data_IF_421777476310
#
_entry.id   IF_421777476310
#
_cell.length_a   1.000
_cell.length_b   1.000
_cell.length_c   1.000
_cell.angle_alpha   90.00
_cell.angle_beta   90.00
_cell.angle_gamma   90.00
#
_symmetry.space_group_name_H-M   'P 1'
#
loop_
_entity.id
_entity.type
_entity.pdbx_description
1 polymer ?
#
# COMPACT_ATOMS: atom_id res chain seq x y z
N UNK A 1 -8.52 10.83 14.08
CA UNK A 1 -9.52 11.02 15.08
C UNK A 1 -9.75 9.07 15.35
N UNK A 2 -9.87 9.38 17.09
CA UNK A 2 -10.51 8.42 17.81
C UNK A 2 -11.85 7.56 17.52
N UNK A 3 -12.18 6.75 16.94
CA UNK A 3 -13.58 6.48 17.01
C UNK A 3 -14.32 6.27 17.72
N UNK A 4 -15.67 6.83 18.55
CA UNK A 4 -16.50 6.62 19.69
C UNK A 4 -16.34 4.97 20.02
N UNK A 5 -16.63 4.27 19.29
CA UNK A 5 -16.93 2.46 19.29
C UNK A 5 -15.88 2.12 18.61
N UNK A 6 -15.36 0.85 19.00
CA UNK A 6 -14.23 0.25 17.94
C UNK A 6 -15.18 -0.42 17.19
N UNK A 7 -14.52 -1.07 15.93
CA UNK A 7 -15.19 -2.06 15.00
C UNK A 7 -14.96 -3.24 15.62
N UNK A 8 -15.99 -3.75 15.27
CA UNK A 8 -15.50 -5.52 16.47
C UNK A 8 -14.75 -6.26 15.02
N UNK A 9 -14.12 -6.73 15.68
CA UNK A 9 -12.46 -7.50 15.05
C UNK A 9 -11.88 -6.95 14.60
N UNK A 10 -12.07 -5.71 14.04
CA UNK A 10 -10.88 -4.91 12.88
C UNK A 10 -9.93 -5.33 13.30
N UNK A 11 -9.18 -5.29 14.49
CA UNK A 11 -7.74 -5.31 15.03
C UNK A 11 -7.49 -6.84 14.78
N UNK A 12 -8.22 -7.79 14.92
CA UNK A 12 -8.08 -9.10 15.03
C UNK A 12 -7.94 -10.11 13.82
N UNK A 13 -8.81 -9.10 12.41
CA UNK A 13 -8.65 -9.89 11.32
C UNK A 13 -7.53 -8.94 10.42
N UNK A 14 -7.18 -7.69 10.63
CA UNK A 14 -5.81 -7.22 9.95
C UNK A 14 -4.38 -8.17 10.79
N UNK A 15 -4.44 -8.49 11.87
CA UNK A 15 -3.40 -9.13 12.78
C UNK A 15 -3.09 -10.08 12.00
N UNK A 16 -4.36 -11.18 11.98
CA UNK A 16 -4.33 -12.41 10.89
C UNK A 16 -3.88 -12.35 9.62
N UNK A 17 -4.28 -11.40 9.19
CA UNK A 17 -4.12 -11.46 7.58
C UNK A 17 -2.51 -11.03 7.59
N UNK A 18 -2.12 -10.06 8.00
CA UNK A 18 -0.81 -9.46 8.37
C UNK A 18 0.23 -10.60 8.70
N UNK A 19 -0.17 -11.55 9.61
CA UNK A 19 0.87 -12.77 9.80
C UNK A 19 0.54 -13.56 8.68
N UNK A 20 -0.41 -14.26 8.26
CA UNK A 20 -0.53 -14.64 6.94
C UNK A 20 0.41 -14.59 5.58
N UNK A 21 0.78 -12.89 5.55
CA UNK A 21 1.14 -12.46 4.27
C UNK A 21 2.62 -12.34 4.30
N UNK A 22 2.72 -12.10 5.78
CA UNK A 22 4.23 -11.99 6.08
C UNK A 22 5.04 -13.24 5.96
N UNK A 23 4.20 -14.38 6.63
CA UNK A 23 4.50 -15.58 6.23
C UNK A 23 4.68 -16.15 5.01
N UNK A 24 3.52 -15.79 4.07
CA UNK A 24 3.72 -16.42 2.77
C UNK A 24 4.67 -15.31 1.72
N UNK A 25 5.16 -14.34 2.29
CA UNK A 25 6.60 -13.57 1.90
C UNK A 25 8.03 -13.77 1.78
N UNK A 26 7.79 -14.60 3.53
CA UNK A 26 9.37 -14.71 4.26
C UNK A 26 10.42 -15.11 3.39
N UNK A 27 10.36 -15.83 1.94
CA UNK A 27 10.95 -16.35 1.02
C UNK A 27 11.61 -15.08 0.26
N UNK A 28 10.79 -14.06 0.46
CA UNK A 28 11.24 -12.75 -0.82
C UNK A 28 11.73 -11.82 0.35
N UNK A 29 11.77 -11.21 1.07
CA UNK A 29 12.44 -10.64 2.25
C UNK A 29 12.39 -11.06 3.75
N UNK A 30 13.25 -10.80 4.41
CA UNK A 30 12.90 -11.06 6.18
C UNK A 30 11.86 -10.11 6.36
N UNK A 31 11.48 -10.83 7.65
CA UNK A 31 10.44 -9.92 8.10
C UNK A 31 10.65 -9.48 9.49
N UNK A 32 9.48 -8.62 10.44
CA UNK A 32 9.76 -8.73 11.90
C UNK A 32 8.83 -9.45 12.90
N UNK A 33 8.26 -10.14 12.02
CA UNK A 33 7.25 -11.15 12.75
C UNK A 33 8.12 -12.40 13.23
N UNK A 34 8.24 -12.46 14.35
CA UNK A 34 8.40 -13.72 14.94
C UNK A 34 7.58 -15.06 16.03
N UNK A 35 6.46 -14.46 16.09
CA UNK A 35 5.25 -15.36 16.05
C UNK A 35 4.14 -14.10 16.31
N UNK A 36 2.60 -15.30 16.29
CA UNK A 36 1.01 -14.62 15.94
C UNK A 36 0.93 -15.68 17.52
N UNK A 37 0.98 -15.17 18.52
CA UNK A 37 0.33 -16.83 19.84
C UNK A 37 -0.73 -16.29 20.00
N UNK A 38 -2.15 -14.90 19.53
CA UNK A 38 -3.28 -15.15 19.59
C UNK A 38 -3.84 -14.36 18.26
N UNK A 39 -4.54 -14.11 18.20
CA UNK A 39 -5.32 -13.56 16.94
C UNK A 39 -5.37 -12.07 16.82
N UNK A 40 -5.29 -11.21 18.25
CA UNK A 40 -4.68 -10.28 18.35
C UNK A 40 -3.39 -9.74 18.57
N UNK A 41 -2.62 -10.39 19.04
CA UNK A 41 -1.15 -10.58 19.28
C UNK A 41 -0.08 -10.92 17.97
N UNK A 42 0.77 -10.03 17.76
CA UNK A 42 2.16 -10.37 16.66
C UNK A 42 3.52 -9.65 17.97
N UNK A 43 4.22 -10.92 18.12
CA UNK A 43 5.25 -10.46 18.65
C UNK A 43 6.66 -10.70 17.78
N UNK A 44 7.58 -9.53 17.72
CA UNK A 44 8.41 -8.99 16.56
C UNK A 44 9.76 -8.82 17.24
N UNK A 45 10.31 -8.46 15.64
CA UNK A 45 11.63 -7.45 16.08
C UNK A 45 11.82 -5.97 16.21
N UNK A 46 11.90 -5.95 17.73
CA UNK A 46 12.14 -4.20 17.59
C UNK A 46 13.40 -3.86 16.40
N UNK A 47 13.08 -3.28 15.28
CA UNK A 47 13.48 -2.54 14.35
C UNK A 47 13.61 -1.19 13.85
N UNK A 48 14.59 -0.97 13.00
CA UNK A 48 14.57 0.39 13.51
C UNK A 48 13.94 1.18 11.58
N UNK A 49 12.77 1.95 12.13
CA UNK A 49 12.14 2.60 11.06
C UNK A 49 12.70 3.40 10.04
N UNK A 50 12.81 2.87 8.40
CA UNK A 50 13.13 3.79 7.35
C UNK A 50 12.01 4.86 7.44
N UNK A 51 12.44 6.02 7.43
CA UNK A 51 11.72 7.54 7.43
C UNK A 51 10.90 7.34 6.15
N UNK A 52 10.37 6.27 5.55
CA UNK A 52 9.79 6.61 3.99
C UNK A 52 9.14 5.47 3.66
N UNK A 53 7.34 5.79 3.59
CA UNK A 53 6.75 4.48 2.85
C UNK A 53 6.83 3.67 1.42
N UNK A 54 6.78 3.11 1.05
CA UNK A 54 7.29 2.52 -0.40
C UNK A 54 5.49 2.05 -0.73
N UNK A 55 5.23 2.93 -1.62
CA UNK A 55 3.85 3.39 -2.20
C UNK A 55 3.91 2.27 -3.45
N UNK A 56 3.58 1.17 -3.93
CA UNK A 56 3.32 0.91 -5.39
C UNK A 56 2.19 0.55 -5.49
N UNK A 57 2.26 1.09 -7.15
CA UNK A 57 0.57 0.97 -7.67
C UNK A 57 0.55 0.36 -9.30
N UNK A 58 -0.34 -0.75 -9.27
CA UNK A 58 -0.58 -1.48 -10.26
C UNK A 58 -1.66 -0.79 -10.97
N UNK A 59 -2.77 0.13 -10.73
CA UNK A 59 -3.63 0.96 -11.35
C UNK A 59 -3.74 2.54 -11.09
N UNK A 60 -4.37 3.63 -11.52
CA UNK A 60 -4.58 4.68 -11.53
C UNK A 60 -5.75 4.65 -10.44
N UNK A 61 -5.60 4.85 -9.42
CA UNK A 61 -6.75 5.08 -8.29
C UNK A 61 -6.09 5.77 -7.27
N UNK A 62 -7.42 5.97 -5.93
CA UNK A 62 -6.83 6.79 -5.35
C UNK A 62 -5.87 8.10 -5.52
N UNK A 63 -5.37 8.58 -4.70
CA UNK A 63 -4.40 9.57 -4.51
C UNK A 63 -3.39 10.00 -5.71
N UNK A 64 -3.48 9.02 -6.88
CA UNK A 64 -2.49 9.00 -8.02
C UNK A 64 -3.78 9.25 -8.83
N UNK A 65 -4.86 8.91 -9.40
CA UNK A 65 -5.92 9.42 -9.59
C UNK A 65 -6.76 10.68 -9.71
N UNK A 66 -6.68 11.42 -7.99
CA UNK A 66 -6.39 12.30 -8.20
C UNK A 66 -5.73 13.81 -8.92
N UNK A 67 -4.27 13.12 -8.34
CA UNK A 67 -3.62 13.83 -8.97
C UNK A 67 -3.74 14.03 -10.31
N UNK A 68 -3.79 12.62 -11.18
CA UNK A 68 -3.76 12.84 -12.46
C UNK A 68 -5.02 13.47 -13.02
N UNK A 69 -6.35 13.70 -12.51
CA UNK A 69 -7.14 14.20 -12.36
C UNK A 69 -7.13 15.35 -12.37
N UNK A 70 -6.66 16.38 -11.63
CA UNK A 70 -6.13 17.81 -11.37
C UNK A 70 -4.62 18.05 -12.68
N UNK A 71 -4.71 16.93 -13.62
CA UNK A 71 -3.75 17.70 -14.25
C UNK A 71 -1.93 17.25 -14.35
N UNK A 72 -2.14 16.69 -13.13
CA UNK A 72 -0.84 16.12 -13.35
C UNK A 72 -0.08 14.61 -13.99
N UNK A 73 0.61 14.13 -14.22
CA UNK A 73 1.54 13.42 -15.08
C UNK A 73 2.92 12.90 -14.74
N UNK A 74 2.92 13.67 -13.99
CA UNK A 74 4.74 12.93 -12.84
C UNK A 74 3.89 12.98 -11.16
N UNK A 75 4.35 12.00 -11.17
CA UNK A 75 4.17 11.56 -9.30
C UNK A 75 5.05 11.27 -8.48
N UNK A 76 5.88 11.65 -7.55
CA UNK A 76 6.75 11.46 -7.20
C UNK A 76 7.93 11.05 -7.94
N UNK A 77 8.21 12.24 -9.00
CA UNK A 77 9.27 11.90 -9.86
C UNK A 77 8.67 11.10 -11.10
N UNK A 78 7.90 9.78 -11.10
CA UNK A 78 7.36 9.05 -12.28
C UNK A 78 6.30 9.66 -12.74
N UNK A 79 6.70 9.38 -14.35
CA UNK A 79 5.93 9.77 -15.75
C UNK A 79 4.71 8.75 -15.30
N UNK A 80 3.61 9.10 -15.64
CA UNK A 80 2.25 8.49 -15.63
C UNK A 80 1.83 8.85 -17.20
N UNK A 81 1.26 7.44 -17.73
CA UNK A 81 0.40 8.28 -19.62
C UNK A 81 -0.67 8.74 -19.60
N UNK A 82 -0.47 9.35 -21.05
CA UNK A 82 -1.43 9.97 -20.95
C UNK A 82 -2.84 9.24 -21.40
N UNK A 83 -3.62 9.64 -21.10
CA UNK A 83 -5.60 9.15 -21.61
C UNK A 83 -5.56 8.31 -20.92
N UNK A 84 -4.70 8.04 -19.69
CA UNK A 84 -5.44 7.39 -19.02
C UNK A 84 -6.96 7.91 -17.60
N UNK A 85 -7.84 6.69 -17.83
CA UNK A 85 -8.77 6.58 -17.13
C UNK A 85 -8.24 6.40 -15.84
N UNK A 86 -9.50 6.72 -14.48
CA UNK A 86 -9.88 6.65 -13.49
C UNK A 86 -9.59 4.69 -13.11
N UNK A 87 -8.83 4.16 -12.46
CA UNK A 87 -8.81 2.39 -12.26
C UNK A 87 -8.39 1.77 -13.84
N UNK A 88 -7.46 2.57 -14.40
CA UNK A 88 -6.69 1.98 -15.85
C UNK A 88 -5.70 1.07 -15.03
N UNK A 89 -5.16 0.34 -15.37
CA UNK A 89 -3.78 -0.57 -15.08
C UNK A 89 -2.78 0.44 -15.36
N UNK A 90 -1.95 0.25 -14.89
CA UNK A 90 -0.22 1.06 -15.60
C UNK A 90 0.23 -0.44 -16.40
N UNK A 91 0.85 0.14 -17.50
CA UNK A 91 1.84 -0.77 -17.90
C UNK A 91 2.55 -1.60 -17.33
N UNK A 92 3.52 -0.73 -16.45
CA UNK A 92 4.22 -1.35 -15.61
C UNK A 92 3.68 -0.64 -14.07
N UNK A 93 3.85 -1.34 -12.90
CA UNK A 93 3.58 -0.76 -11.73
C UNK A 93 4.80 0.13 -11.22
N UNK A 94 4.07 1.41 -10.45
CA UNK A 94 4.97 2.43 -9.89
C UNK A 94 5.06 2.73 -8.87
N UNK A 95 6.61 2.88 -8.31
CA UNK A 95 6.58 2.88 -6.71
C UNK A 95 6.59 4.81 -6.75
N UNK A 96 6.10 5.21 -5.66
CA UNK A 96 5.41 6.51 -5.18
C UNK A 96 5.80 6.15 -4.44
N UNK A 97 7.06 6.82 -3.55
CA UNK A 97 6.76 6.78 -2.02
C UNK A 97 6.46 8.17 -1.46
N UNK A 98 6.07 7.97 0.05
CA UNK A 98 5.89 8.89 0.74
C UNK A 98 6.72 8.92 1.90
N UNK A 99 7.04 10.25 2.03
CA UNK A 99 7.38 9.94 3.69
C UNK A 99 6.76 10.01 4.96
N UNK A 100 7.49 9.53 6.06
CA UNK A 100 6.66 9.03 7.38
C UNK A 100 6.82 10.29 8.47
N UNK A 101 5.76 11.11 7.93
CA UNK A 101 6.09 12.26 9.19
C UNK A 101 5.99 12.15 10.66
N UNK A 102 7.28 12.55 11.20
CA UNK A 102 6.39 12.41 13.12
C UNK A 102 5.32 13.20 13.38
N UNK A 103 4.96 14.34 12.69
CA UNK A 103 3.80 15.12 13.28
C UNK A 103 3.33 15.80 11.64
N UNK A 104 1.70 15.70 11.68
CA UNK A 104 0.99 16.07 10.31
C UNK A 104 0.94 14.76 9.36
N UNK A 105 1.20 15.06 8.31
CA UNK A 105 0.97 13.99 6.73
C UNK A 105 1.99 13.79 5.91
N UNK A 106 1.91 12.39 5.73
CA UNK A 106 2.76 11.74 5.13
C UNK A 106 3.21 12.87 3.63
N UNK A 107 3.75 13.19 2.77
CA UNK A 107 4.23 14.05 1.59
C UNK A 107 4.56 13.08 1.13
N UNK A 108 4.23 13.34 -0.19
CA UNK A 108 4.97 12.52 -1.31
C UNK A 108 6.46 13.41 -2.02
N UNK A 109 7.29 11.90 -2.24
CA UNK A 109 8.64 12.09 -2.08
C UNK A 109 9.17 11.78 -3.30
N UNK A 110 10.02 12.16 -3.86
CA UNK A 110 11.28 11.26 -5.12
C UNK A 110 12.11 10.57 -4.72
N UNK A 111 12.71 9.55 -5.56
CA UNK A 111 13.66 9.23 -5.02
C UNK A 111 14.83 9.65 -4.78
N UNK A 112 15.57 10.85 -6.00
CA UNK A 112 16.34 11.81 -5.87
C UNK A 112 16.58 12.20 -4.39
N UNK A 113 14.96 13.12 -4.07
CA UNK A 113 14.80 13.58 -2.93
C UNK A 113 15.03 13.20 -1.62
N UNK A 114 14.62 11.41 -1.51
CA UNK A 114 15.23 10.91 -0.52
C UNK A 114 16.64 10.25 -0.29
N UNK A 115 17.28 10.35 -1.65
CA UNK A 115 18.43 9.69 -0.97
C UNK A 115 19.37 10.85 -1.24
N UNK A 116 18.91 12.47 -1.55
CA UNK A 116 19.70 13.80 -1.69
C UNK A 116 19.57 14.38 0.02
N UNK A 117 18.65 14.36 0.91
CA UNK A 117 18.22 14.21 2.23
C UNK A 117 18.87 13.44 3.10
N UNK A 118 19.39 12.05 2.64
CA UNK A 118 20.33 11.22 3.51
C UNK A 118 18.50 10.40 4.17
N UNK A 119 17.33 10.17 4.11
CA UNK A 119 16.30 9.90 4.62
C UNK A 119 16.70 8.16 4.49
N UNK A 120 17.37 7.49 3.60
CA UNK A 120 17.37 6.15 3.42
C UNK A 120 18.61 6.19 3.17
N UNK A 121 19.50 5.42 3.22
CA UNK A 121 20.72 4.94 2.58
C UNK A 121 20.76 4.11 1.32
N UNK A 122 21.40 4.39 0.45
CA UNK A 122 21.13 4.20 -1.23
C UNK A 122 21.19 2.96 -1.44
N UNK A 123 21.79 1.74 -0.56
CA UNK A 123 22.05 0.46 -1.36
C UNK A 123 20.64 -0.22 -0.49
N UNK A 124 20.48 0.61 0.70
CA UNK A 124 18.58 0.07 1.02
C UNK A 124 17.59 0.37 0.73
N UNK A 125 17.61 1.39 -0.18
CA UNK A 125 16.98 2.04 -1.17
C UNK A 125 16.55 1.09 -2.12
N UNK A 126 17.80 0.77 -2.37
CA UNK A 126 17.92 -0.13 -3.94
C UNK A 126 17.05 -1.78 -3.28
N UNK A 127 17.28 -2.31 -2.42
CA UNK A 127 16.77 -3.44 -1.60
C UNK A 127 15.60 -3.06 -1.54
N UNK A 128 15.23 -2.04 -0.66
CA UNK A 128 13.49 -1.39 -0.77
C UNK A 128 12.38 -1.78 -1.64
N UNK A 129 13.33 -1.00 -3.60
CA UNK A 129 12.50 -0.93 -4.20
C UNK A 129 12.48 -2.51 -4.95
N UNK A 130 13.69 -3.21 -4.76
CA UNK A 130 13.54 -4.71 -5.26
C UNK A 130 12.54 -5.35 -4.28
N UNK A 131 12.47 -5.27 -3.08
CA UNK A 131 11.47 -5.65 -1.89
C UNK A 131 9.99 -5.85 -2.76
N UNK A 132 10.04 -4.39 -2.90
CA UNK A 132 8.37 -3.90 -3.02
C UNK A 132 8.25 -4.35 -4.13
N UNK A 133 8.53 -4.52 -5.72
CA UNK A 133 7.68 -5.15 -6.87
C UNK A 133 8.00 -6.67 -6.46
N UNK A 134 8.68 -7.20 -5.96
CA UNK A 134 8.44 -8.79 -5.83
C UNK A 134 7.70 -8.89 -4.51
N UNK A 135 7.14 -8.39 -3.37
CA UNK A 135 6.34 -8.62 -2.69
C UNK A 135 4.80 -8.35 -3.39
N UNK A 136 4.80 -7.07 -4.20
CA UNK A 136 3.37 -6.53 -4.98
C UNK A 136 3.35 -7.22 -6.20
N UNK A 137 3.92 -8.58 -7.07
CA UNK A 137 4.13 -9.50 -7.99
C UNK A 137 3.53 -10.24 -7.26
N UNK A 138 3.93 -11.00 -6.11
CA UNK A 138 3.41 -12.00 -5.24
C UNK A 138 1.98 -11.86 -4.91
N UNK A 139 2.18 -10.67 -4.25
CA UNK A 139 0.33 -10.17 -3.64
C UNK A 139 -0.59 -9.93 -4.46
N UNK A 140 0.06 -9.76 -5.90
CA UNK A 140 -1.10 -9.92 -6.88
C UNK A 140 -1.58 -11.04 -7.45
N UNK A 141 -0.55 -12.13 -7.58
CA UNK A 141 -0.68 -13.62 -8.33
C UNK A 141 -1.79 -14.25 -6.96
N UNK A 142 -1.59 -13.79 -5.48
CA UNK A 142 -2.29 -14.58 -4.59
C UNK A 142 -3.49 -13.81 -4.64
N UNK A 143 -3.99 -12.68 -5.06
CA UNK A 143 -5.30 -11.96 -4.94
C UNK A 143 -5.72 -12.40 -6.31
N UNK A 144 -4.91 -12.36 -7.62
CA UNK A 144 -5.72 -12.98 -8.74
C UNK A 144 -6.28 -14.52 -8.58
N UNK A 145 -5.50 -15.48 -7.83
CA UNK A 145 -6.01 -17.03 -7.72
C UNK A 145 -7.33 -16.84 -6.77
N UNK A 146 -7.76 -15.48 -6.01
CA UNK A 146 -9.28 -15.50 -5.50
C UNK A 146 -9.93 -14.47 -5.99
N UNK A 147 -10.07 -14.24 -7.13
CA UNK A 147 -10.89 -13.36 -7.95
C UNK A 147 -10.95 -12.21 -7.69
N UNK A 148 -9.44 -11.60 -7.50
CA UNK A 148 -9.64 -10.02 -6.82
C UNK A 148 -8.29 -9.16 -7.33
N UNK A 149 -8.40 -8.26 -7.21
CA UNK A 149 -6.91 -7.12 -8.10
C UNK A 149 -6.41 -6.47 -6.94
N UNK A 150 -4.85 -7.05 -7.05
CA UNK A 150 -4.11 -6.11 -6.04
C UNK A 150 -4.14 -4.81 -6.84
N UNK A 151 -4.55 -3.03 -6.46
CA UNK A 151 -4.45 -2.35 -6.70
C UNK A 151 -3.17 -0.91 -6.22
N UNK A 152 -3.57 -1.23 -5.51
CA UNK A 152 -2.23 -0.43 -4.76
C UNK A 152 -2.33 -1.12 -3.63
N UNK A 153 -0.25 -0.61 -3.04
CA UNK A 153 -0.58 -1.23 -1.62
C UNK A 153 0.89 -0.53 -1.14
N UNK A 154 0.88 -0.15 0.50
CA UNK A 154 2.60 0.28 0.66
C UNK A 154 2.92 -0.25 1.68
N UNK A 155 4.21 -0.84 1.46
CA UNK A 155 5.28 -1.78 2.47
C UNK A 155 5.89 -0.07 3.37
N UNK A 156 6.62 -0.76 4.58
CA UNK A 156 7.28 -0.38 5.53
C UNK A 156 8.83 -1.02 5.62
N UNK A 157 9.66 -0.52 5.63
CA UNK A 157 11.27 -1.49 5.82
C UNK A 157 11.49 -0.78 7.34
N UNK A 158 12.38 -1.51 7.59
CA UNK A 158 13.31 -0.81 8.90
C UNK A 158 15.05 -1.71 8.53
N UNK A 159 15.44 -1.58 9.80
CA UNK A 159 16.64 -2.14 9.26
C UNK A 159 16.76 -3.07 11.09
N UNK A 160 17.44 -4.02 10.85
CA UNK A 160 17.42 -5.42 12.54
C UNK A 160 18.98 -5.97 11.80
N UNK A 161 19.79 -5.89 12.61
CA UNK A 161 20.86 -6.33 12.40
C UNK A 161 22.16 -6.04 11.18
N UNK A 162 21.96 -4.81 10.61
CA UNK A 162 22.20 -4.05 9.46
C UNK A 162 21.40 -4.92 8.32
N UNK A 163 20.38 -5.35 8.65
CA UNK A 163 19.29 -5.97 7.21
C UNK A 163 18.09 -5.17 6.88
N UNK A 164 18.29 -4.88 6.10
CA UNK A 164 16.64 -4.36 5.43
C UNK A 164 15.80 -5.65 5.58
N UNK A 165 14.66 -5.13 6.36
CA UNK A 165 13.48 -6.13 6.94
C UNK A 165 12.07 -5.20 6.51
N UNK A 166 10.99 -6.28 6.28
CA UNK A 166 9.69 -5.72 6.06
C UNK A 166 9.77 -5.30 7.59
N UNK A 167 8.65 -4.37 7.94
CA UNK A 167 7.97 -3.92 9.05
C UNK A 167 6.69 -3.82 8.36
N UNK A 168 5.83 -3.24 10.12
CA UNK A 168 3.98 -3.56 9.70
C UNK A 168 3.51 -4.25 9.19
N UNK A 169 2.17 -3.71 9.09
CA UNK A 169 1.41 -4.70 7.81
C UNK A 169 1.43 -5.08 6.03
N UNK A 170 1.33 -6.09 5.88
CA UNK A 170 1.36 -6.27 4.63
C UNK A 170 0.12 -7.09 3.81
N UNK A 171 -0.29 -6.34 2.86
CA UNK A 171 -1.69 -6.57 1.66
C UNK A 171 -2.76 -6.75 2.78
N UNK A 172 -3.17 -6.18 3.45
CA UNK A 172 -4.04 -5.97 4.89
C UNK A 172 -5.10 -5.17 3.98
N UNK A 173 -6.61 -5.20 3.83
CA UNK A 173 -7.54 -4.13 3.35
C UNK A 173 -7.55 -2.43 3.86
N UNK A 174 -6.32 -2.81 5.00
CA UNK A 174 -6.06 -1.19 5.33
C UNK A 174 -4.85 -0.46 4.36
N UNK A 175 -3.81 -1.65 4.57
CA UNK A 175 -2.63 -1.10 3.59
C UNK A 175 -3.02 -1.31 2.09
N UNK A 176 -3.61 -1.52 1.48
CA UNK A 176 -3.86 -2.09 0.12
C UNK A 176 -5.01 -1.80 -0.39
N UNK A 177 -5.59 -1.50 -1.94
CA UNK A 177 -6.76 -1.72 -2.78
C UNK A 177 -6.86 -2.76 -3.00
N UNK A 178 -8.12 -3.18 -3.41
CA UNK A 178 -8.33 -4.69 -4.36
C UNK A 178 -9.41 -4.14 -4.62
N UNK A 179 -9.59 -4.52 -5.99
CA UNK A 179 -10.77 -4.81 -6.96
C UNK A 179 -11.61 -5.99 -6.91
N UNK A 180 -12.65 -6.75 -7.31
CA UNK A 180 -13.15 -7.47 -7.81
C UNK A 180 -12.74 -7.80 -9.29
N UNK A 181 -11.84 -9.30 -9.26
CA UNK A 181 -11.60 -9.15 -10.44
C UNK A 181 -13.11 -9.35 -11.75
N UNK A 182 -13.62 -10.14 -11.39
CA UNK A 182 -15.42 -10.11 -12.03
C UNK A 182 -15.96 -9.09 -12.06
N UNK A 183 -16.39 -8.84 -13.21
CA UNK A 183 -16.94 -7.76 -13.90
C UNK A 183 -15.94 -6.41 -14.17
N UNK A 184 -14.57 -6.05 -13.23
CA UNK A 184 -13.65 -5.41 -14.02
C UNK A 184 -13.65 -4.71 -15.32
N UNK A 185 -13.51 -5.87 -16.15
CA UNK A 185 -13.10 -5.26 -17.59
C UNK A 185 -14.67 -4.52 -18.09
N UNK A 186 -16.03 -5.14 -17.74
CA UNK A 186 -16.99 -4.24 -18.13
C UNK A 186 -17.48 -3.22 -17.77
N UNK A 187 -16.72 -2.74 -16.05
CA UNK A 187 -16.98 -1.51 -15.65
C UNK A 187 -15.94 -0.82 -16.09
N UNK A 188 -14.82 -1.11 -16.10
CA UNK A 188 -13.96 -0.09 -16.80
C UNK A 188 -14.25 0.22 -18.84
N UNK A 189 -14.89 -0.80 -19.46
CA UNK A 189 -15.43 0.00 -20.66
C UNK A 189 -16.63 0.36 -20.56
N UNK A 190 -17.80 0.82 -19.68
CA UNK A 190 -18.21 1.51 -19.38
C UNK A 190 -18.21 2.66 -19.02
N UNK A 191 -17.32 2.90 -17.99
CA UNK A 191 -16.70 4.08 -17.19
C UNK A 191 -17.19 3.93 -15.80
N UNK A 192 -17.52 3.23 -15.36
CA UNK A 192 -18.42 2.72 -14.02
C UNK A 192 -17.59 2.45 -13.17
N UNK A 193 -17.56 2.99 -11.77
CA UNK A 193 -16.53 3.01 -10.51
C UNK A 193 -16.65 1.48 -10.48
N UNK A 194 -15.21 1.14 -10.12
CA UNK A 194 -14.75 -0.54 -10.03
C UNK A 194 -15.52 -0.93 -8.55
N UNK A 195 -15.97 -2.02 -7.94
CA UNK A 195 -16.33 -2.99 -7.01
C UNK A 195 -15.14 -3.04 -6.23
N UNK A 196 -14.85 -2.16 -5.09
CA UNK A 196 -13.69 -2.47 -3.96
C UNK A 196 -14.22 -2.99 -2.76
N UNK A 197 -12.68 -3.58 -2.70
CA UNK A 197 -12.51 -3.76 -0.81
C UNK A 197 -11.59 -3.29 -0.43
N UNK A 198 -11.57 -2.21 0.48
CA UNK A 198 -10.78 -1.30 0.95
C UNK A 198 -11.36 -0.41 1.96
N UNK A 199 -10.62 0.63 2.55
CA UNK A 199 -10.79 1.44 4.00
C UNK A 199 -11.68 2.57 2.92
N UNK A 200 -11.65 3.09 1.62
CA UNK A 200 -12.33 3.63 0.74
C UNK A 200 -13.23 3.46 0.49
N UNK A 201 -14.17 2.67 0.59
CA UNK A 201 -15.70 2.08 0.90
C UNK A 201 -16.53 3.02 1.63
N UNK A 202 -15.88 2.67 3.11
CA UNK A 202 -16.36 3.51 4.30
C UNK A 202 -16.06 4.97 3.91
N UNK A 203 -15.30 5.20 3.59
CA UNK A 203 -14.85 6.64 3.41
C UNK A 203 -16.01 7.40 2.34
N UNK A 204 -15.90 6.76 1.23
CA UNK A 204 -16.86 7.06 0.12
C UNK A 204 -18.72 7.15 0.57
N UNK A 205 -18.48 6.12 1.47
CA UNK A 205 -20.34 6.16 2.69
C UNK A 205 -20.05 7.38 2.88
N UNK A 206 -19.82 7.77 3.94
CA UNK A 206 -19.46 8.54 5.05
C UNK A 206 -19.07 10.31 3.97
N UNK A 207 -18.57 10.40 2.99
CA UNK A 207 -18.58 11.60 1.95
C UNK A 207 -19.97 11.74 1.50
N UNK A 208 -20.43 10.64 0.77
CA UNK A 208 -22.32 10.28 0.31
C UNK A 208 -23.22 10.98 1.37
N UNK A 209 -22.96 10.57 2.99
CA UNK A 209 -23.62 11.45 3.98
C UNK A 209 -22.91 12.69 4.62
N UNK A 210 -22.34 13.21 3.66
CA UNK A 210 -22.22 14.46 4.42
C UNK A 210 -20.92 14.65 5.74
N UNK A 211 -20.33 13.31 5.31
CA UNK A 211 -19.12 13.74 6.29
C UNK A 211 -17.87 13.85 5.98
N UNK A 212 -17.26 15.18 5.94
CA UNK A 212 -15.91 15.01 5.31
C UNK A 212 -14.45 14.98 5.95
N UNK A 213 -14.85 14.60 6.75
CA UNK A 213 -13.53 14.51 8.05
C UNK A 213 -12.84 15.20 8.64
N UNK A 214 -13.72 16.48 9.18
CA UNK A 214 -13.31 17.57 9.86
C UNK A 214 -13.22 17.36 11.55
#
# INVERSE_FOLDING_TARGET
>A
HILPRPIPYKGQVLNQMAAFFLEATRDIVPNWMESCPDPNVMIGKKCDPQRVEMVIRGYLAGHAWRQYKSGARILCGVSMPDGMKESDKFPEPLITPATKADEGHDEDITREDILARGLVDPGHYELMEKYTHALFARGSAMAEARGLILVDTKYEFGIYQDEVVLIDEIHTPDSSRYYYLEGYTERQGRGEHQKQLSKEFVREWLMDHGFQGL
#
